data_IF_383505140948
#
_entry.id   IF_383505140948
#
_cell.length_a   1.000
_cell.length_b   1.000
_cell.length_c   1.000
_cell.angle_alpha   90.00
_cell.angle_beta   90.00
_cell.angle_gamma   90.00
#
_symmetry.space_group_name_H-M   'P 1'
#
loop_
_entity.id
_entity.type
_entity.pdbx_description
1 polymer ?
#
# COMPACT_ATOMS: atom_id res chain seq x y z
N UNK A 1 10.94 -7.42 -5.56
CA UNK A 1 11.87 -7.35 -4.18
C UNK A 1 13.10 -8.12 -4.51
N UNK A 2 13.92 -7.89 -3.82
CA UNK A 2 15.10 -8.99 -3.94
C UNK A 2 16.38 -8.78 -2.44
N UNK A 3 16.57 -10.18 -1.68
CA UNK A 3 16.87 -10.23 -0.55
C UNK A 3 17.99 -10.06 -0.18
N UNK A 4 19.09 -9.09 -1.21
CA UNK A 4 19.73 -8.41 -0.75
C UNK A 4 20.15 -7.15 -1.00
N UNK A 5 21.04 -6.70 -0.85
CA UNK A 5 21.33 -5.02 -1.05
C UNK A 5 21.27 -4.86 -2.40
N UNK A 6 20.25 -3.60 -3.28
CA UNK A 6 20.21 -3.45 -4.12
C UNK A 6 19.53 -2.43 -4.38
N UNK A 7 19.46 -1.53 -5.12
CA UNK A 7 19.12 0.00 -5.85
C UNK A 7 19.01 -0.28 -7.33
N UNK A 8 18.44 0.52 -8.02
CA UNK A 8 17.80 1.09 -9.70
C UNK A 8 17.91 2.68 -9.22
N UNK A 9 18.74 3.13 -10.31
CA UNK A 9 18.24 4.57 -10.49
C UNK A 9 18.51 4.82 -11.67
N UNK A 10 16.99 5.86 -12.41
CA UNK A 10 16.26 5.79 -13.43
C UNK A 10 15.92 7.02 -13.58
N UNK A 11 16.19 7.62 -14.40
CA UNK A 11 15.77 8.85 -15.17
C UNK A 11 13.93 9.09 -15.37
N UNK A 12 13.67 9.41 -14.66
CA UNK A 12 12.02 9.59 -14.89
C UNK A 12 11.62 11.42 -14.89
N UNK A 13 10.73 11.32 -16.43
CA UNK A 13 9.71 12.81 -15.86
C UNK A 13 9.12 13.20 -14.68
N UNK A 14 8.88 14.68 -14.00
CA UNK A 14 8.11 14.21 -12.62
C UNK A 14 6.85 13.95 -12.81
N UNK A 15 6.04 14.41 -13.92
CA UNK A 15 4.67 14.10 -14.43
C UNK A 15 4.56 13.06 -14.54
N UNK A 16 5.43 12.36 -14.43
CA UNK A 16 4.86 10.12 -15.07
C UNK A 16 5.46 9.77 -13.61
N UNK A 17 6.25 9.95 -12.70
CA UNK A 17 6.59 9.33 -11.77
C UNK A 17 5.65 8.86 -10.51
N UNK A 18 4.75 9.57 -9.99
CA UNK A 18 3.92 8.47 -9.50
C UNK A 18 3.12 7.28 -10.31
N UNK A 19 2.70 7.67 -11.29
CA UNK A 19 2.10 6.91 -12.18
C UNK A 19 3.07 5.35 -12.66
N UNK A 20 4.58 6.08 -12.81
CA UNK A 20 5.56 4.85 -12.76
C UNK A 20 5.81 3.66 -12.09
N UNK A 21 5.79 4.74 -11.21
CA UNK A 21 6.40 3.61 -9.40
C UNK A 21 5.32 2.55 -9.52
N UNK A 22 3.92 2.93 -9.17
CA UNK A 22 2.79 1.72 -9.20
C UNK A 22 2.94 1.65 -7.80
N UNK A 23 2.09 0.97 -6.80
CA UNK A 23 1.90 0.53 -5.72
C UNK A 23 3.22 0.68 -5.00
N UNK A 24 3.23 0.98 -4.13
CA UNK A 24 4.96 1.51 -3.40
C UNK A 24 4.41 1.52 -2.09
N UNK A 25 4.98 0.57 -1.34
CA UNK A 25 4.75 0.08 0.63
C UNK A 25 6.00 1.65 1.17
N UNK A 26 6.84 2.35 0.90
CA UNK A 26 7.64 3.13 1.13
C UNK A 26 8.01 4.10 0.39
N UNK A 27 7.31 5.25 0.03
CA UNK A 27 8.00 6.07 -0.56
C UNK A 27 8.80 7.57 -0.04
N UNK A 28 10.14 8.28 -0.72
CA UNK A 28 10.50 9.32 0.20
C UNK A 28 10.63 10.06 -0.84
N UNK A 29 10.08 11.35 -1.04
CA UNK A 29 10.13 12.19 -1.46
C UNK A 29 11.02 13.42 -1.52
N UNK A 30 12.01 13.76 -1.93
CA UNK A 30 12.81 15.18 -1.47
C UNK A 30 13.09 15.99 -2.34
N UNK A 31 12.03 16.88 -2.18
CA UNK A 31 11.60 18.36 -3.41
C UNK A 31 11.05 19.45 -2.30
N UNK A 32 11.62 20.74 -2.82
CA UNK A 32 10.90 21.72 -2.59
C UNK A 32 9.80 21.90 -3.44
N UNK A 33 9.25 21.38 -4.66
CA UNK A 33 8.34 21.98 -5.40
C UNK A 33 7.20 21.08 -4.48
N UNK A 34 6.32 22.33 -4.34
CA UNK A 34 4.93 21.71 -3.27
C UNK A 34 3.84 21.05 -4.66
N UNK A 35 3.76 21.01 -5.39
CA UNK A 35 2.80 20.58 -6.18
C UNK A 35 3.13 19.36 -6.15
N UNK A 36 4.49 18.73 -6.19
CA UNK A 36 4.82 17.54 -6.39
C UNK A 36 4.86 16.81 -5.04
N UNK A 37 4.85 17.82 -3.56
CA UNK A 37 4.60 16.99 -2.60
C UNK A 37 2.97 17.14 -2.42
N UNK A 38 1.87 17.75 -2.96
CA UNK A 38 0.64 17.42 -2.69
C UNK A 38 0.27 16.50 -3.38
N UNK A 39 0.86 16.56 -5.01
CA UNK A 39 0.59 15.00 -5.83
C UNK A 39 0.70 13.85 -5.06
N UNK A 40 1.86 13.70 -4.48
CA UNK A 40 2.25 12.88 -3.65
C UNK A 40 1.41 12.34 -2.52
N UNK A 41 1.11 13.13 -1.83
CA UNK A 41 -0.04 13.28 -0.33
C UNK A 41 -0.94 12.76 -0.79
N UNK A 42 -1.88 13.12 -1.68
CA UNK A 42 -3.35 12.73 -2.97
C UNK A 42 -2.76 10.74 -3.22
N UNK A 43 -1.61 10.61 -3.50
CA UNK A 43 -1.39 8.90 -4.14
C UNK A 43 -1.79 8.08 -3.12
N UNK A 44 -2.94 7.45 -2.89
CA UNK A 44 -3.14 6.54 -1.74
C UNK A 44 -2.61 5.18 -2.25
N UNK A 45 -1.90 4.97 -3.23
CA UNK A 45 -1.22 3.65 -3.62
C UNK A 45 0.56 3.53 -2.52
N UNK A 46 0.49 5.00 -2.21
CA UNK A 46 1.55 5.04 -1.43
C UNK A 46 1.20 4.55 0.46
N UNK A 47 1.62 3.34 1.00
CA UNK A 47 0.92 2.51 2.00
C UNK A 47 1.95 4.03 2.95
N UNK A 48 3.38 4.42 2.48
CA UNK A 48 4.17 5.18 3.78
C UNK A 48 4.44 6.21 2.82
N UNK A 49 4.16 7.59 3.20
CA UNK A 49 5.02 8.62 2.13
C UNK A 49 5.60 9.16 3.17
N UNK A 50 6.87 10.17 2.72
CA UNK A 50 7.83 10.90 3.35
C UNK A 50 7.98 11.56 2.85
N UNK A 51 7.80 12.69 3.35
CA UNK A 51 8.33 14.13 2.83
C UNK A 51 9.96 14.92 3.41
N UNK A 52 10.75 14.46 2.88
CA UNK A 52 12.14 14.50 2.81
C UNK A 52 13.23 13.79 3.64
N UNK A 53 14.29 13.93 3.83
CA UNK A 53 15.60 12.76 4.14
C UNK A 53 15.05 11.66 5.45
N UNK A 54 13.96 11.56 5.73
CA UNK A 54 13.42 10.60 7.03
C UNK A 54 14.29 9.46 6.78
N UNK A 55 15.05 8.85 7.79
CA UNK A 55 15.50 7.75 7.80
C UNK A 55 14.56 6.90 8.18
N UNK A 56 14.74 5.52 7.40
CA UNK A 56 13.51 4.79 6.93
C UNK A 56 14.26 3.48 8.10
N UNK A 57 15.68 3.32 8.67
CA UNK A 57 15.85 2.28 9.41
C UNK A 57 15.59 2.46 11.23
N UNK A 58 14.16 3.01 11.28
CA UNK A 58 13.72 3.16 12.59
C UNK A 58 12.62 2.74 12.74
N UNK A 59 12.02 1.59 13.08
CA UNK A 59 10.91 0.82 13.61
C UNK A 59 10.06 1.23 14.46
N UNK A 60 9.03 2.06 13.54
CA UNK A 60 7.69 2.19 14.26
C UNK A 60 6.59 1.42 14.37
N UNK A 61 5.83 0.38 14.98
CA UNK A 61 5.23 -0.53 14.78
C UNK A 61 4.16 0.01 14.27
N UNK A 62 3.71 1.47 14.35
CA UNK A 62 2.23 2.19 14.25
C UNK A 62 2.81 2.51 12.09
N UNK A 63 3.38 2.52 11.63
CA UNK A 63 3.69 2.33 9.77
C UNK A 63 3.91 0.91 9.72
N UNK A 64 3.36 1.18 8.65
CA UNK A 64 3.17 0.17 7.25
C UNK A 64 4.48 -0.34 6.97
N UNK A 65 4.98 -1.12 7.25
CA UNK A 65 6.32 -1.99 7.41
C UNK A 65 6.38 -3.06 6.24
N UNK A 66 5.20 -4.01 6.60
CA UNK A 66 5.09 -4.90 5.27
C UNK A 66 3.45 -4.59 5.10
N UNK A 67 3.07 -5.41 3.53
CA UNK A 67 1.73 -5.29 3.25
C UNK A 67 0.76 -6.25 4.33
N UNK A 68 -0.21 -6.07 4.84
CA UNK A 68 -1.26 -6.90 5.20
C UNK A 68 -0.90 -8.24 4.52
N UNK A 69 -1.18 -9.27 5.69
CA UNK A 69 -0.99 -10.97 5.01
C UNK A 69 -2.65 -11.04 4.68
N UNK A 70 -3.07 -10.41 5.27
CA UNK A 70 -4.92 -10.42 4.54
C UNK A 70 -4.89 -10.48 3.51
N UNK A 71 -4.73 -8.85 3.03
CA UNK A 71 -4.88 -8.56 1.30
C UNK A 71 -3.78 -9.54 0.67
N UNK A 72 -3.78 -10.25 1.01
CA UNK A 72 -2.71 -11.19 0.37
C UNK A 72 -3.59 -12.48 -0.47
N UNK A 73 -3.89 -12.97 1.12
CA UNK A 73 -4.31 -14.57 1.34
C UNK A 73 -6.05 -14.43 1.39
N UNK A 74 -6.34 -13.39 1.19
CA UNK A 74 -8.17 -12.93 1.45
C UNK A 74 -8.53 -11.39 0.39
N UNK A 75 -10.05 -11.97 -0.05
CA UNK A 75 -10.50 -10.54 -0.52
C UNK A 75 -11.32 -10.61 0.42
N UNK A 76 -11.54 -9.27 0.18
CA UNK A 76 -12.90 -8.04 1.64
C UNK A 76 -13.80 -8.38 0.53
N UNK A 77 -14.98 -9.30 1.32
CA UNK A 77 -16.44 -9.36 0.59
C UNK A 77 -17.07 -9.38 1.83
N UNK A 78 -18.56 -8.23 1.74
CA UNK A 78 -19.65 -8.58 2.72
C UNK A 78 -20.38 -9.57 2.03
N UNK A 79 -20.84 -10.37 2.85
CA UNK A 79 -22.26 -11.14 2.24
C UNK A 79 -22.91 -11.64 3.51
N UNK A 80 -24.06 -11.26 2.77
CA UNK A 80 -25.47 -11.44 3.66
C UNK A 80 -26.51 -12.40 2.72
N UNK A 81 -27.37 -13.17 3.71
CA UNK A 81 -28.10 -14.02 3.15
C UNK A 81 -29.23 -13.81 3.73
N UNK A 82 -30.05 -14.10 3.21
CA UNK A 82 -31.69 -14.28 4.22
C UNK A 82 -31.80 -15.06 4.97
N UNK A 83 -32.98 -15.22 6.08
CA UNK A 83 -33.03 -16.24 7.21
C UNK A 83 -33.20 -17.61 6.82
N UNK A 84 -33.71 -18.01 5.45
CA UNK A 84 -34.62 -18.95 4.83
C UNK A 84 -32.94 -19.23 4.19
N UNK A 85 -31.79 -19.26 3.57
CA UNK A 85 -30.89 -19.46 3.15
C UNK A 85 -30.05 -19.76 4.39
N UNK A 86 -29.64 -18.67 5.35
CA UNK A 86 -28.96 -19.25 6.54
C UNK A 86 -29.78 -20.67 7.36
N UNK A 87 -30.82 -20.82 7.11
CA UNK A 87 -31.54 -22.38 7.82
C UNK A 87 -31.23 -23.42 7.07
N UNK A 88 -31.23 -22.90 5.76
CA UNK A 88 -30.86 -24.18 4.63
C UNK A 88 -29.01 -24.63 5.29
N UNK A 89 -28.12 -23.35 4.90
CA UNK A 89 -26.91 -23.69 5.47
C UNK A 89 -26.32 -24.58 6.84
N UNK A 90 -27.44 -24.23 7.78
CA UNK A 90 -26.72 -24.81 9.35
C UNK A 90 -27.46 -26.27 8.97
N UNK A 91 -28.75 -26.35 8.55
CA UNK A 91 -28.88 -28.22 8.52
C UNK A 91 -28.02 -29.22 7.55
N UNK A 92 -27.13 -28.36 7.04
CA UNK A 92 -26.52 -29.12 5.85
C UNK A 92 -24.54 -29.20 6.49
N UNK A 93 -24.46 -29.28 7.55
CA UNK A 93 -23.10 -28.72 8.65
C UNK A 93 -23.32 -29.55 9.78
N UNK A 94 -24.50 -30.63 9.81
CA UNK A 94 -24.73 -31.80 10.99
C UNK A 94 -24.84 -32.84 10.21
#
# INVERSE_FOLDING_TARGET
>A
EYMFPFSTVVECPQDQMLAKIGPTLVCSVISNDQKLIDAATDATHIDRLNIGPIPTSRLNWLQPHEGSIIDFLFRSRAYQVTDEVQAKLQAEVG
#
